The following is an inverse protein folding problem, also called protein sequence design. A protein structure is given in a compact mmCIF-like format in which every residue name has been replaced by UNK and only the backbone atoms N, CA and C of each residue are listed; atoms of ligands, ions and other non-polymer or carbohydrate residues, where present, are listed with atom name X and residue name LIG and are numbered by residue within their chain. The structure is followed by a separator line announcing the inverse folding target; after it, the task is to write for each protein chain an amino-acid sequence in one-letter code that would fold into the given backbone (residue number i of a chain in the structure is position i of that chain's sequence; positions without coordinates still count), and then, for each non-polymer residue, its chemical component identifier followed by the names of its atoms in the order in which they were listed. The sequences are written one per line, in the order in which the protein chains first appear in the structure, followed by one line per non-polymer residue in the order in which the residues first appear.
data_IF_983549414252
#
_entry.id   IF_983549414252
#
_cell.length_a   1.000
_cell.length_b   1.000
_cell.length_c   1.000
_cell.angle_alpha   90.00
_cell.angle_beta   90.00
_cell.angle_gamma   90.00
#
_symmetry.space_group_name_H-M   'P 1'
#
loop_
_entity.id
_entity.type
_entity.pdbx_description
1 polymer ?
#
# COMPACT_ATOMS: atom_id res chain seq x y z
N UNK A 1 -14.33 1.99 -17.01
CA UNK A 1 -12.93 2.83 -17.93
C UNK A 1 -12.30 2.63 -16.92
N UNK A 2 -11.47 1.62 -16.65
CA UNK A 2 -9.91 1.89 -15.92
C UNK A 2 -9.07 2.32 -16.00
N UNK A 3 -8.89 3.40 -17.61
CA UNK A 3 -7.91 4.17 -17.71
C UNK A 3 -7.10 4.73 -17.06
N UNK A 4 -8.20 5.73 -16.03
CA UNK A 4 -7.29 6.80 -15.90
C UNK A 4 -6.58 6.62 -14.57
N UNK A 5 -7.35 5.37 -13.75
CA UNK A 5 -6.94 4.74 -12.30
C UNK A 5 -5.46 3.74 -12.52
N UNK A 6 -5.63 2.85 -13.75
CA UNK A 6 -4.46 2.67 -14.20
C UNK A 6 -3.02 3.86 -14.53
N UNK A 7 -3.00 4.81 -15.42
CA UNK A 7 -2.52 6.12 -15.18
C UNK A 7 -2.03 6.47 -14.20
N UNK A 8 -3.02 7.19 -12.55
CA UNK A 8 -2.93 6.90 -11.29
C UNK A 8 -1.15 6.14 -10.87
N UNK A 9 -2.07 4.34 -10.79
CA UNK A 9 -1.40 3.74 -10.53
C UNK A 9 0.34 3.36 -10.94
N UNK A 10 0.42 3.55 -12.09
CA UNK A 10 1.79 4.09 -12.74
C UNK A 10 2.34 5.43 -12.26
N UNK A 11 1.78 6.27 -12.01
CA UNK A 11 2.52 7.09 -11.72
C UNK A 11 2.86 7.61 -10.50
N UNK A 12 2.09 6.96 -8.84
CA UNK A 12 2.39 6.33 -8.00
C UNK A 12 3.26 5.58 -8.04
N UNK A 13 3.52 4.68 -8.61
CA UNK A 13 4.98 3.57 -8.92
C UNK A 13 5.80 4.30 -8.91
N UNK A 14 5.89 4.67 -10.48
CA UNK A 14 7.10 6.03 -10.74
C UNK A 14 7.86 6.65 -9.55
N UNK A 15 6.72 7.71 -8.65
CA UNK A 15 6.92 8.45 -8.00
C UNK A 15 7.51 7.39 -6.18
N UNK A 16 7.17 5.97 -6.43
CA UNK A 16 7.67 5.65 -4.69
C UNK A 16 9.24 5.43 -5.73
N UNK A 17 9.04 4.60 -6.30
CA UNK A 17 10.92 4.77 -7.47
C UNK A 17 11.65 5.29 -6.75
N UNK A 18 11.30 6.63 -7.76
CA UNK A 18 12.20 7.98 -7.38
C UNK A 18 12.21 8.31 -5.64
N UNK A 19 11.17 8.33 -5.12
CA UNK A 19 11.69 8.59 -3.68
C UNK A 19 12.92 7.37 -2.86
N UNK A 20 12.59 6.25 -3.23
CA UNK A 20 13.17 5.24 -2.94
C UNK A 20 14.62 5.58 -3.40
N UNK A 21 15.07 6.04 -4.54
CA UNK A 21 16.42 6.37 -4.99
C UNK A 21 17.09 7.59 -4.52
N UNK A 22 16.04 8.40 -4.09
CA UNK A 22 16.81 9.86 -3.38
C UNK A 22 17.57 9.66 -1.90
N UNK A 23 17.94 8.58 -1.99
CA UNK A 23 19.51 8.60 -0.69
C UNK A 23 20.24 9.30 -1.19
N UNK A 24 19.89 10.46 -0.20
CA UNK A 24 21.21 11.43 -0.38
C UNK A 24 22.98 10.34 0.23
N UNK A 25 23.94 10.96 -0.41
CA UNK A 25 25.31 10.35 -0.57
C UNK A 25 25.86 10.49 0.47
N UNK A 26 25.21 10.36 1.46
CA UNK A 26 26.01 10.50 3.20
C UNK A 26 26.94 9.53 3.51
N UNK A 27 26.89 8.58 2.86
CA UNK A 27 27.66 7.49 2.85
C UNK A 27 29.57 7.87 2.71
N UNK A 28 29.60 8.42 1.81
CA UNK A 28 31.03 8.72 1.22
C UNK A 28 31.39 10.30 2.15
N UNK A 29 30.05 11.06 2.66
CA UNK A 29 30.67 11.87 3.37
C UNK A 29 31.06 11.66 4.67
N UNK A 30 30.66 10.94 5.47
CA UNK A 30 30.79 9.90 6.76
C UNK A 30 32.28 9.31 6.77
N UNK A 31 32.32 8.64 5.41
CA UNK A 31 33.54 7.57 5.14
C UNK A 31 34.88 8.96 5.46
N UNK A 32 34.58 10.14 4.56
CA UNK A 32 35.42 11.39 4.78
C UNK A 32 36.12 11.74 6.14
N UNK A 33 34.59 11.97 6.51
CA UNK A 33 34.76 12.46 8.42
C UNK A 33 35.65 11.29 9.00
N UNK A 34 35.29 9.88 8.59
CA UNK A 34 35.88 9.13 9.46
C UNK A 34 38.05 9.12 9.39
N UNK A 35 37.89 8.88 7.85
CA UNK A 35 39.49 9.03 7.26
C UNK A 35 40.16 10.50 8.51
N UNK A 36 39.03 11.77 8.51
CA UNK A 36 39.93 12.65 9.20
C UNK A 36 39.67 12.20 10.49
N UNK A 37 38.94 12.01 11.04
CA UNK A 37 39.39 11.37 12.61
C UNK A 37 40.15 10.50 12.94
N UNK A 38 40.34 9.31 11.99
CA UNK A 38 41.18 8.29 11.96
C UNK A 38 42.90 8.62 11.94
N UNK A 39 43.19 10.14 10.99
CA UNK A 39 44.10 11.24 11.00
C UNK A 39 44.60 11.63 12.29
N UNK A 40 43.17 12.32 12.49
CA UNK A 40 43.31 13.32 13.83
C UNK A 40 43.23 12.37 14.98
N UNK A 41 42.88 11.11 15.06
CA UNK A 41 43.42 10.42 16.53
C UNK A 41 45.02 10.00 16.22
N UNK A 42 45.56 10.14 15.12
CA UNK A 42 47.17 9.29 15.15
C UNK A 42 47.55 10.89 15.66
N UNK A 43 47.37 11.93 15.51
CA UNK A 43 48.04 13.24 15.80
C UNK A 43 48.12 13.41 17.19
N UNK A 44 46.90 12.92 17.88
CA UNK A 44 46.51 13.39 19.56
C UNK A 44 47.57 12.01 20.09
N UNK A 45 47.75 10.89 19.70
CA UNK A 45 48.41 9.60 19.80
C UNK A 45 49.97 10.36 19.92
N UNK A 46 50.18 10.59 18.77
CA UNK A 46 51.73 11.55 18.48
C UNK A 46 52.23 12.74 20.10
N UNK A 47 51.22 13.59 19.75
CA UNK A 47 51.75 14.60 20.81
C UNK A 47 51.33 14.13 22.45
N UNK A 48 50.70 13.48 22.49
CA UNK A 48 50.37 12.74 23.89
C UNK A 48 51.34 11.92 24.57
N UNK A 49 52.83 11.18 23.27
CA UNK A 49 53.71 10.75 23.67
C UNK A 49 54.72 12.10 23.67
N UNK A 50 54.56 13.01 22.86
CA UNK A 50 56.13 13.87 23.11
C UNK A 50 55.65 14.72 24.11
N UNK A 51 54.43 15.02 24.37
CA UNK A 51 54.40 15.65 26.13
C UNK A 51 54.84 14.91 27.13
N UNK A 52 54.57 13.57 27.08
CA UNK A 52 55.10 12.68 27.96
C UNK A 52 56.68 12.77 27.93
N UNK A 53 57.15 13.21 26.84
CA UNK A 53 58.98 13.44 26.70
C UNK A 53 59.01 14.88 26.92
N UNK A 54 58.43 15.59 27.44
CA UNK A 54 58.29 16.94 27.53
C UNK A 54 59.01 17.78 26.44
N UNK A 55 58.80 17.41 25.24
CA UNK A 55 58.89 17.46 24.12
C UNK A 55 58.04 18.68 22.93
N UNK A 56 56.11 18.40 24.03
CA UNK A 56 54.81 19.14 23.65
C UNK A 56 54.75 19.61 24.61
N UNK A 57 53.83 21.12 24.85
CA UNK A 57 52.89 21.57 25.42
C UNK A 57 51.83 20.77 25.79
N UNK A 58 50.87 21.67 26.79
CA UNK A 58 49.72 20.70 27.77
C UNK A 58 48.76 21.35 26.52
N UNK A 59 49.04 22.69 26.34
CA UNK A 59 47.85 23.55 25.61
C UNK A 59 47.60 22.61 23.95
N UNK A 60 49.38 22.25 23.09
CA UNK A 60 48.89 22.00 22.32
C UNK A 60 48.38 20.31 22.20
N UNK A 61 48.10 19.64 23.30
CA UNK A 61 47.54 18.20 23.57
C UNK A 61 46.03 18.72 23.60
N UNK A 62 45.85 19.63 24.70
CA UNK A 62 44.07 20.16 24.38
C UNK A 62 43.83 20.42 23.17
N UNK A 63 44.52 21.38 22.49
CA UNK A 63 43.53 21.67 21.46
C UNK A 63 43.64 20.67 20.00
N UNK A 64 44.77 19.67 20.12
CA UNK A 64 44.02 18.69 19.10
C UNK A 64 43.36 17.48 19.98
N UNK A 65 43.33 17.50 20.75
CA UNK A 65 41.98 16.65 21.51
C UNK A 65 40.60 17.33 21.11
N UNK A 66 40.68 18.89 21.55
CA UNK A 66 39.27 19.19 20.93
C UNK A 66 39.16 19.33 19.79
N UNK A 67 39.86 19.16 18.81
CA UNK A 67 39.81 19.31 17.64
C UNK A 67 39.13 18.00 17.54
N UNK A 68 39.79 16.46 17.59
CA UNK A 68 39.24 15.39 17.53
C UNK A 68 37.41 15.27 18.11
N UNK A 69 37.51 16.10 19.35
CA UNK A 69 36.33 16.13 19.62
C UNK A 69 34.86 16.67 18.68
N UNK A 70 35.60 17.78 18.65
CA UNK A 70 34.52 18.18 17.05
C UNK A 70 34.34 17.58 16.03
N UNK A 71 35.22 16.95 15.43
CA UNK A 71 35.11 16.09 14.31
C UNK A 71 34.35 14.93 14.63
N UNK A 72 34.33 13.99 15.80
CA UNK A 72 33.83 13.15 16.42
C UNK A 72 32.41 13.48 16.32
N UNK A 73 32.16 15.02 16.92
CA UNK A 73 30.36 15.40 16.95
C UNK A 73 30.05 16.08 15.37
N UNK A 74 30.83 16.23 14.87
CA UNK A 74 30.11 16.50 12.96
C UNK A 74 30.02 15.37 12.69
N UNK A 75 30.65 13.89 12.86
CA UNK A 75 30.27 13.01 12.26
C UNK A 75 28.93 12.29 12.88
N UNK A 76 28.99 12.11 14.29
CA UNK A 76 27.47 11.62 15.35
C UNK A 76 26.59 13.03 14.50
N UNK A 77 26.35 13.73 14.74
CA UNK A 77 25.60 14.70 13.78
C UNK A 77 25.29 14.65 12.46
N UNK A 78 26.31 14.29 11.61
CA UNK A 78 25.81 13.92 10.10
C UNK A 78 25.25 12.42 9.91
N UNK A 79 25.56 11.17 10.98
CA UNK A 79 24.97 9.97 11.16
C UNK A 79 23.52 10.08 11.55
N UNK A 80 23.33 11.02 12.68
CA UNK A 80 21.45 11.47 13.27
C UNK A 80 21.39 11.84 11.58
N UNK A 81 21.51 12.78 11.32
CA UNK A 81 20.58 14.03 9.95
C UNK A 81 20.35 12.29 8.54
N UNK A 82 21.32 11.53 8.54
CA UNK A 82 21.26 10.13 7.83
C UNK A 82 20.19 9.73 8.15
N UNK A 83 20.05 8.67 9.24
CA UNK A 83 19.13 8.37 10.17
C UNK A 83 17.55 8.57 10.06
N UNK A 84 17.38 10.12 10.16
CA UNK A 84 16.53 10.81 9.92
C UNK A 84 15.80 10.74 8.49
N UNK A 85 16.50 11.11 7.69
CA UNK A 85 16.06 11.37 6.28
C UNK A 85 16.06 10.01 5.41
N UNK A 86 16.89 9.19 6.00
CA UNK A 86 16.45 7.47 5.90
C UNK A 86 14.91 7.04 6.31
N UNK A 87 14.67 7.61 7.68
CA UNK A 87 13.13 7.36 8.02
C UNK A 87 12.13 7.68 6.99
N UNK A 88 12.04 9.22 6.98
CA UNK A 88 11.83 9.99 6.28
C UNK A 88 11.56 9.39 4.65
N UNK A 89 12.45 8.92 4.29
CA UNK A 89 12.23 8.35 2.76
C UNK A 89 11.63 6.63 2.68
N UNK A 90 11.81 6.00 4.21
CA UNK A 90 11.03 4.82 4.09
C UNK A 90 9.10 5.25 4.07
N UNK A 91 9.28 6.71 4.98
CA UNK A 91 7.66 6.60 5.53
C UNK A 91 6.84 7.36 4.15
N UNK A 92 7.64 7.88 3.38
CA UNK A 92 7.08 8.55 2.30
C UNK A 92 6.79 7.20 1.28
N UNK A 93 7.67 6.49 1.35
CA UNK A 93 8.06 5.29 0.66
C UNK A 93 6.56 4.13 0.67
N UNK A 94 6.25 3.98 1.84
CA UNK A 94 5.28 2.89 2.88
C UNK A 94 3.70 4.13 2.50
N UNK A 95 3.75 5.33 2.26
CA UNK A 95 2.42 6.14 2.35
C UNK A 95 2.26 6.26 0.47
N UNK A 96 3.38 6.08 -0.18
CA UNK A 96 2.95 5.98 -1.67
C UNK A 96 2.32 4.90 -2.28
N UNK A 97 2.85 3.42 -1.35
CA UNK A 97 2.36 2.53 -1.15
C UNK A 97 0.99 2.22 -0.95
N UNK A 98 0.69 2.30 0.20
CA UNK A 98 -0.54 2.57 0.19
C UNK A 98 -1.80 3.85 -0.49
N UNK A 99 -1.37 4.34 -0.84
CA UNK A 99 -1.96 5.29 -2.19
C UNK A 99 -2.41 4.58 -3.29
N UNK A 100 -1.18 3.75 -3.48
CA UNK A 100 -1.21 2.70 -4.92
C UNK A 100 -2.39 1.70 -4.60
N UNK A 101 -1.93 0.75 -3.68
CA UNK A 101 -2.86 -0.30 -2.94
C UNK A 101 -4.58 -0.08 -3.25
N UNK A 102 -4.82 1.60 -2.69
CA UNK A 102 -6.12 2.10 -2.85
C UNK A 102 -6.38 2.49 -4.12
N UNK A 103 -5.97 2.62 -5.03
CA UNK A 103 -6.01 2.37 -6.73
C UNK A 103 -6.57 1.55 -7.12
N UNK A 104 -5.61 0.51 -6.74
CA UNK A 104 -5.53 -0.88 -6.99
C UNK A 104 -6.76 -1.21 -6.62
N UNK A 105 -7.29 -1.51 -5.27
CA UNK A 105 -9.04 -1.60 -4.72
C UNK A 105 -9.66 -1.28 -5.84
N UNK A 106 -9.37 0.06 -6.27
CA UNK A 106 -10.36 0.45 -6.95
C UNK A 106 -11.08 0.38 -8.31
N UNK A 107 -9.48 -0.43 -8.90
CA UNK A 107 -9.46 -0.62 -10.33
C UNK A 107 -10.44 -2.18 -10.31
N UNK A 108 -9.57 -2.69 -9.11
CA UNK A 108 -10.50 -4.31 -8.92
C UNK A 108 -12.12 -3.92 -9.05
N UNK A 109 -12.24 -3.15 -7.89
CA UNK A 109 -13.79 -2.72 -7.81
C UNK A 109 -14.43 -2.55 -8.87
N UNK A 110 -13.78 -1.67 -10.32
CA UNK A 110 -14.42 -1.45 -11.40
C UNK A 110 -14.32 -2.49 -12.26
N UNK A 111 -14.34 -3.85 -11.67
CA UNK A 111 -14.82 -4.94 -12.84
C UNK A 111 -16.07 -5.80 -11.69
N UNK A 112 -16.81 -5.14 -11.84
CA UNK A 112 -18.24 -5.63 -11.49
C UNK A 112 -18.32 -7.19 -11.67
N UNK A 113 -18.72 -8.04 -11.17
CA UNK A 113 -18.35 -9.71 -11.71
C UNK A 113 -20.08 -9.74 -10.64
N UNK A 114 -20.61 -11.33 -11.36
CA UNK A 114 -21.97 -11.67 -10.48
C UNK A 114 -21.61 -12.22 -9.04
N UNK A 115 -22.23 -11.64 -8.19
CA UNK A 115 -22.14 -12.92 -6.71
C UNK A 115 -22.05 -13.98 -6.57
N UNK A 116 -23.03 -15.06 -7.07
CA UNK A 116 -23.56 -15.90 -7.44
C UNK A 116 -23.59 -16.36 -9.24
N UNK A 117 -23.39 -17.69 -9.11
CA UNK A 117 -24.05 -17.96 -10.70
C UNK A 117 -25.51 -18.08 -10.78
N UNK A 118 -25.84 -18.14 -12.07
CA UNK A 118 -27.17 -17.67 -12.75
C UNK A 118 -27.30 -17.76 -13.91
N UNK A 119 -28.87 -17.56 -14.03
CA UNK A 119 -29.38 -16.50 -15.42
C UNK A 119 -29.39 -15.30 -15.40
N UNK A 120 -28.70 -14.37 -16.12
CA UNK A 120 -29.35 -13.00 -15.80
C UNK A 120 -30.94 -13.07 -16.43
N UNK A 121 -31.33 -12.29 -15.60
CA UNK A 121 -32.99 -11.67 -15.64
C UNK A 121 -33.86 -10.94 -16.57
N UNK A 122 -32.53 -9.65 -16.01
CA UNK A 122 -32.93 -8.22 -16.42
C UNK A 122 -31.69 -7.27 -16.38
N UNK A 123 -31.58 -7.28 -17.54
CA UNK A 123 -29.68 -6.10 -17.78
C UNK A 123 -30.77 -4.37 -17.45
N UNK A 124 -29.91 -4.04 -16.59
CA UNK A 124 -30.51 -2.00 -16.53
C UNK A 124 -29.47 -1.25 -16.94
N UNK A 125 -28.98 -1.97 -17.47
CA UNK A 125 -27.69 -0.81 -17.92
C UNK A 125 -27.10 -1.27 -19.37
N UNK A 126 -26.59 -0.23 -20.34
CA UNK A 126 -25.95 -0.66 -21.49
C UNK A 126 -25.00 -0.42 -21.61
N UNK A 127 -23.93 -0.90 -22.64
CA UNK A 127 -22.61 -0.77 -22.54
C UNK A 127 -22.40 0.46 -23.46
N UNK A 128 -21.13 1.45 -22.36
CA UNK A 128 -21.22 3.23 -22.82
C UNK A 128 -22.08 3.84 -21.78
N UNK A 129 -22.95 3.34 -21.29
CA UNK A 129 -23.66 4.00 -19.88
C UNK A 129 -22.87 3.94 -18.98
N UNK A 130 -23.25 5.14 -18.13
CA UNK A 130 -22.49 5.83 -16.83
C UNK A 130 -23.02 5.23 -15.78
N UNK A 131 -22.17 4.23 -15.49
CA UNK A 131 -22.64 3.57 -13.83
C UNK A 131 -22.19 4.46 -12.88
N UNK A 132 -23.25 4.74 -12.07
CA UNK A 132 -23.69 5.70 -10.89
C UNK A 132 -23.74 4.36 -9.55
N UNK A 133 -22.76 4.60 -8.58
CA UNK A 133 -22.87 3.90 -7.01
C UNK A 133 -24.13 3.63 -7.05
N UNK A 134 -25.09 2.50 -6.65
CA UNK A 134 -26.18 2.36 -6.00
C UNK A 134 -27.47 2.17 -7.19
N UNK A 135 -27.11 2.05 -8.27
CA UNK A 135 -27.56 1.77 -9.39
C UNK A 135 -27.91 0.05 -10.02
N UNK A 136 -28.79 -0.40 -9.97
CA UNK A 136 -28.60 -1.70 -10.35
C UNK A 136 -27.87 -2.17 -11.90
N UNK A 137 -27.24 -2.76 -12.07
CA UNK A 137 -26.74 -3.11 -13.33
C UNK A 137 -27.52 -4.76 -14.06
N UNK A 138 -27.75 -5.10 -13.62
CA UNK A 138 -28.39 -6.45 -13.74
C UNK A 138 -28.82 -7.35 -12.71
N UNK A 139 -30.08 -8.31 -12.88
CA UNK A 139 -30.51 -9.09 -11.95
C UNK A 139 -30.26 -10.15 -12.35
N UNK A 140 -29.34 -11.24 -11.59
CA UNK A 140 -29.30 -12.96 -11.52
C UNK A 140 -29.77 -13.75 -10.66
N UNK A 141 -30.27 -14.80 -10.79
CA UNK A 141 -31.26 -15.65 -10.59
C UNK A 141 -30.56 -17.50 -10.43
N UNK A 142 -31.10 -17.85 -9.70
CA UNK A 142 -30.04 -19.46 -9.57
C UNK A 142 -31.70 -19.76 -10.02
N UNK A 143 -32.01 -20.13 -10.88
CA UNK A 143 -33.12 -20.89 -11.38
C UNK A 143 -33.15 -22.89 -11.25
N UNK A 144 -32.23 -23.59 -10.44
CA UNK A 144 -31.76 -24.50 -10.19
C UNK A 144 -32.51 -24.76 -8.94
N UNK A 145 -33.33 -23.84 -8.14
CA UNK A 145 -34.11 -23.86 -6.85
C UNK A 145 -35.35 -23.12 -6.90
N UNK A 146 -35.94 -23.30 -8.09
CA UNK A 146 -36.83 -22.44 -7.94
C UNK A 146 -38.53 -23.26 -7.20
N UNK A 147 -38.82 -22.48 -6.43
CA UNK A 147 -40.13 -23.04 -5.74
C UNK A 147 -41.26 -21.92 -5.52
N UNK A 148 -42.83 -22.92 -5.76
CA UNK A 148 -43.83 -22.64 -6.20
C UNK A 148 -44.67 -21.72 -4.71
N UNK A 149 -45.04 -20.95 -4.19
CA UNK A 149 -45.52 -20.23 -3.31
C UNK A 149 -47.07 -20.42 -3.21
N UNK A 150 -47.96 -21.23 -2.85
CA UNK A 150 -49.24 -20.98 -2.93
C UNK A 150 -50.06 -21.37 -1.46
N UNK A 151 -51.42 -20.37 -1.63
CA UNK A 151 -52.38 -20.30 -0.24
C UNK A 151 -53.37 -20.91 -0.98
N UNK A 152 -53.86 -22.00 0.23
CA UNK A 152 -55.04 -22.93 0.01
C UNK A 152 -55.51 -22.32 1.81
N UNK A 153 -57.26 -22.31 1.11
CA UNK A 153 -58.00 -22.71 2.25
C UNK A 153 -57.94 -23.37 3.28
N UNK A 154 -58.54 -23.46 5.01
CA UNK A 154 -58.87 -25.22 5.34
C UNK A 154 -59.46 -25.90 4.88
N UNK A 155 -60.63 -25.74 4.25
CA UNK A 155 -61.15 -26.85 3.52
C UNK A 155 -60.28 -27.74 2.40
N UNK A 156 -59.48 -26.85 1.56
CA UNK A 156 -58.71 -27.30 0.45
C UNK A 156 -57.60 -27.93 1.29
N UNK A 157 -57.05 -27.33 2.67
CA UNK A 157 -56.15 -28.31 3.13
C UNK A 157 -55.99 -29.67 3.50
N UNK A 158 -57.41 -30.39 3.84
CA UNK A 158 -57.79 -31.72 4.07
C UNK A 158 -57.39 -32.28 2.71
N UNK A 159 -57.46 -32.57 1.36
CA UNK A 159 -57.31 -32.76 0.36
C UNK A 159 -55.69 -32.95 -0.12
N UNK A 160 -55.20 -32.02 0.84
CA UNK A 160 -53.35 -31.47 0.42
C UNK A 160 -52.44 -32.86 1.30
N UNK A 161 -51.62 -33.67 0.99
CA UNK A 161 -50.63 -33.76 1.24
C UNK A 161 -49.41 -33.96 1.23
N UNK A 162 -48.17 -33.47 2.24
CA UNK A 162 -47.10 -33.91 2.26
C UNK A 162 -46.32 -34.77 1.22
N UNK A 163 -45.75 -34.59 -0.04
CA UNK A 163 -44.72 -35.21 -1.19
C UNK A 163 -46.12 -35.64 -2.47
N UNK A 164 -46.96 -35.33 -1.92
CA UNK A 164 -47.79 -35.31 -3.41
C UNK A 164 -47.65 -34.51 -4.71
N UNK A 165 -47.09 -35.36 -5.64
CA UNK A 165 -47.15 -34.57 -7.10
C UNK A 165 -48.15 -33.73 -7.24
N UNK A 166 -47.41 -32.82 -8.10
CA UNK A 166 -48.36 -31.23 -8.40
C UNK A 166 -47.95 -30.67 -9.79
N UNK A 167 -49.32 -30.32 -10.57
CA UNK A 167 -48.72 -30.31 -11.92
C UNK A 167 -49.17 -28.32 -11.91
N UNK A 168 -47.62 -27.91 -12.05
CA UNK A 168 -48.31 -26.33 -12.42
C UNK A 168 -48.17 -26.59 -13.76
N UNK A 169 -49.34 -25.25 -13.90
CA UNK A 169 -49.16 -25.03 -15.53
C UNK A 169 -49.38 -23.23 -14.91
N UNK A 170 -48.46 -23.13 -16.21
CA UNK A 170 -47.94 -21.26 -16.33
C UNK A 170 -49.12 -21.04 -17.47
N UNK A 171 -49.79 -20.15 -17.35
CA UNK A 171 -50.58 -19.22 -18.39
C UNK A 171 -49.63 -18.09 -18.68
N UNK A 172 -49.24 -18.30 -19.43
CA UNK A 172 -48.50 -17.22 -20.13
C UNK A 172 -48.99 -16.69 -21.55
N UNK A 173 -50.73 -16.77 -21.74
CA UNK A 173 -51.56 -16.24 -22.17
C UNK A 173 -51.37 -15.98 -23.71
N UNK A 174 -50.59 -16.84 -24.19
CA UNK A 174 -50.25 -17.27 -25.20
C UNK A 174 -50.78 -18.35 -25.84
N UNK A 175 -51.75 -18.98 -27.04
CA UNK A 175 -52.23 -19.53 -27.60
C UNK A 175 -51.01 -19.84 -28.51
N UNK A 176 -50.85 -21.08 -28.44
CA UNK A 176 -49.70 -21.79 -29.57
C UNK A 176 -48.76 -22.88 -29.13
#
# INVERSE_FOLDING_TARGET
DTTMLTLQYKQLQSQQASTENSSPDIAAQASALRSQIAHQQHECNRISRLLADGAATQKRSDDAEATLRTLRAQLDGLLSTLGKSKTSISDNAVALQYQREQIQEQIVKSIITAPVGGTVLQKYAEAGEFATPGRPLFTVADLGGIYLRSYFTASQLADIRIGQPVTVIADFGGDE
#
